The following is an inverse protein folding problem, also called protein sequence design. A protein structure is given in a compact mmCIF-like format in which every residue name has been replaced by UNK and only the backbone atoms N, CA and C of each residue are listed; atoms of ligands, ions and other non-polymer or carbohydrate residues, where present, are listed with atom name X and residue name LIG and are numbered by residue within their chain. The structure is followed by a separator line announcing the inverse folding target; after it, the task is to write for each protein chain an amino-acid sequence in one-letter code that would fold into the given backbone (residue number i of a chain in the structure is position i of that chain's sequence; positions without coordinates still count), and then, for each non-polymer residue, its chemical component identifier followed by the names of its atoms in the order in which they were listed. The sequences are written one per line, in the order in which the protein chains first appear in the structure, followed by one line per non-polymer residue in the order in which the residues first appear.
data_IF_392821508887
#
_entry.id   IF_392821508887
#
_cell.length_a   1.000
_cell.length_b   1.000
_cell.length_c   1.000
_cell.angle_alpha   90.00
_cell.angle_beta   90.00
_cell.angle_gamma   90.00
#
_symmetry.space_group_name_H-M   'P 1'
#
loop_
_entity.id
_entity.type
_entity.pdbx_description
1 polymer ?
#
# COMPACT_ATOMS: atom_id res chain seq x y z
N UNK A 1 13.02 -4.44 0.50
CA UNK A 1 11.88 -4.07 1.26
C UNK A 1 12.40 -4.01 3.17
N UNK A 2 12.92 -5.35 3.75
CA UNK A 2 13.17 -5.20 5.12
C UNK A 2 14.38 -4.27 5.19
N UNK A 3 15.62 -4.40 4.34
CA UNK A 3 16.91 -3.25 4.50
C UNK A 3 16.19 -2.18 4.49
N UNK A 4 15.20 -1.58 3.58
CA UNK A 4 14.62 -0.72 3.35
C UNK A 4 14.51 -0.10 4.76
N UNK A 5 13.02 -0.89 5.21
CA UNK A 5 12.77 -0.34 6.62
C UNK A 5 13.69 -0.58 7.94
N UNK A 6 14.58 -1.31 7.74
CA UNK A 6 15.71 -0.74 9.24
C UNK A 6 16.47 0.55 8.66
N UNK A 7 17.01 0.80 7.57
CA UNK A 7 18.06 1.85 7.15
C UNK A 7 16.50 3.10 7.64
N UNK A 8 15.11 3.13 7.37
CA UNK A 8 14.29 4.00 7.99
C UNK A 8 13.95 3.94 9.52
N UNK A 9 14.04 2.76 9.94
CA UNK A 9 13.86 2.41 11.66
C UNK A 9 14.99 3.29 11.98
N UNK A 10 15.96 3.47 11.71
CA UNK A 10 17.30 4.13 12.38
C UNK A 10 17.27 5.61 12.43
N UNK A 11 16.55 5.66 11.66
CA UNK A 11 16.25 7.81 11.65
C UNK A 11 14.80 8.25 11.69
N UNK A 12 14.01 7.21 12.75
CA UNK A 12 12.93 7.57 13.09
C UNK A 12 13.15 7.56 14.57
N UNK A 13 12.49 8.34 15.50
CA UNK A 13 12.57 8.42 16.87
C UNK A 13 12.66 6.67 17.79
N UNK A 14 13.34 6.98 18.81
CA UNK A 14 13.85 5.13 19.02
C UNK A 14 12.49 5.21 19.46
N UNK A 15 11.64 3.08 19.31
CA UNK A 15 10.98 3.13 19.89
C UNK A 15 9.65 3.36 19.23
N UNK A 16 9.82 4.05 17.91
CA UNK A 16 8.51 4.81 17.29
C UNK A 16 7.98 3.88 16.53
N UNK A 17 8.71 2.59 15.47
CA UNK A 17 8.41 1.74 14.76
C UNK A 17 8.83 0.34 14.90
N UNK A 18 7.61 -0.66 14.93
CA UNK A 18 7.87 -1.97 15.22
C UNK A 18 7.27 -2.89 13.64
N UNK A 19 8.18 -3.82 14.27
CA UNK A 19 7.65 -5.23 13.40
C UNK A 19 7.45 -6.44 14.17
N UNK A 20 6.22 -6.91 13.77
CA UNK A 20 5.78 -8.03 14.24
C UNK A 20 5.16 -9.06 12.79
N UNK A 21 4.78 -10.45 13.57
CA UNK A 21 5.49 -10.92 12.86
C UNK A 21 6.45 -12.15 12.57
N UNK A 22 6.81 -13.10 11.02
CA UNK A 22 7.54 -13.65 11.08
C UNK A 22 9.20 -13.13 10.79
N UNK A 23 8.90 -11.97 10.23
CA UNK A 23 9.75 -10.65 10.25
C UNK A 23 10.61 -10.22 11.37
N UNK A 24 10.14 -10.18 13.02
CA UNK A 24 10.10 -9.39 13.66
C UNK A 24 9.89 -9.89 14.92
N UNK A 25 9.25 -9.07 16.12
CA UNK A 25 8.33 -9.71 17.02
C UNK A 25 7.06 -10.20 16.79
N UNK A 26 7.03 -11.79 17.60
CA UNK A 26 5.81 -12.36 17.63
C UNK A 26 4.58 -11.10 17.79
N UNK A 27 3.16 -11.68 16.93
CA UNK A 27 2.39 -10.77 16.82
C UNK A 27 1.93 -11.02 18.02
N UNK A 28 1.85 -9.67 18.80
CA UNK A 28 0.84 -9.68 20.13
C UNK A 28 -0.75 -10.13 20.11
N UNK A 29 -1.56 -10.47 18.98
CA UNK A 29 -2.98 -11.04 18.88
C UNK A 29 -2.73 -12.10 18.12
N UNK A 30 -3.88 -12.71 19.05
CA UNK A 30 -3.63 -14.16 18.65
C UNK A 30 -4.18 -14.20 17.10
N UNK A 31 -4.06 -15.12 16.45
CA UNK A 31 -4.79 -15.54 15.30
C UNK A 31 -4.51 -14.05 13.62
N UNK A 32 -5.24 -14.56 12.92
CA UNK A 32 -4.81 -13.30 12.36
C UNK A 32 -6.10 -12.85 11.39
N UNK A 33 -7.19 -12.93 12.23
CA UNK A 33 -8.62 -11.68 11.96
C UNK A 33 -8.49 -10.42 12.42
N UNK A 34 -7.85 -9.57 11.36
CA UNK A 34 -7.70 -8.03 11.52
C UNK A 34 -8.98 -6.91 12.27
N UNK A 35 -9.79 -7.87 11.97
CA UNK A 35 -11.18 -7.07 12.34
C UNK A 35 -11.39 -7.57 14.17
N UNK A 36 -10.82 -8.45 15.18
CA UNK A 36 -10.91 -8.59 15.86
C UNK A 36 -10.11 -7.35 16.84
N UNK A 37 -10.59 -7.64 18.25
CA UNK A 37 -10.56 -6.38 19.03
C UNK A 37 -9.51 -6.08 19.45
N UNK A 38 -8.16 -7.00 19.24
CA UNK A 38 -7.02 -7.04 19.31
C UNK A 38 -6.19 -6.35 18.41
N UNK A 39 -6.16 -6.38 16.67
CA UNK A 39 -5.61 -6.16 15.97
C UNK A 39 -6.27 -4.54 15.96
N UNK A 40 -7.54 -4.27 16.41
CA UNK A 40 -7.71 -2.61 16.06
C UNK A 40 -7.09 -2.45 17.63
N UNK A 41 -7.01 -2.74 18.44
CA UNK A 41 -6.24 -2.04 19.73
C UNK A 41 -4.36 -1.64 19.10
N UNK A 42 -4.41 -3.06 18.13
CA UNK A 42 -2.82 -2.74 18.08
C UNK A 42 -2.15 -1.97 16.95
N UNK A 43 -3.11 -1.60 15.92
CA UNK A 43 -3.12 -0.68 15.29
C UNK A 43 -3.55 1.11 15.28
N UNK A 44 -4.28 1.34 16.41
CA UNK A 44 -4.60 2.29 16.67
C UNK A 44 -3.49 3.00 17.41
N UNK A 45 -2.62 2.30 17.63
CA UNK A 45 -0.79 3.13 18.34
C UNK A 45 -0.66 3.22 17.37
N UNK A 46 -0.75 3.30 15.98
CA UNK A 46 -0.17 3.83 15.21
C UNK A 46 -0.54 4.39 14.26
N UNK A 47 0.15 5.64 13.94
CA UNK A 47 -0.11 6.56 12.54
C UNK A 47 0.02 6.18 11.46
N UNK A 48 1.34 5.31 11.31
CA UNK A 48 1.42 5.12 9.43
C UNK A 48 1.45 3.52 9.94
N UNK A 49 1.30 3.00 8.31
CA UNK A 49 1.58 1.54 7.83
C UNK A 49 2.13 1.33 7.35
N UNK A 50 3.86 0.35 7.28
CA UNK A 50 4.30 0.03 6.50
C UNK A 50 3.58 -0.81 5.10
N UNK A 51 3.42 -0.27 4.02
CA UNK A 51 2.24 -1.24 3.37
C UNK A 51 3.85 -1.61 1.79
N UNK A 52 4.21 -2.25 2.54
CA UNK A 52 5.83 -3.06 1.59
C UNK A 52 5.26 -3.96 1.14
N UNK A 53 5.55 -3.86 -0.19
CA UNK A 53 4.75 -5.30 -1.22
C UNK A 53 6.45 -6.31 -1.20
N UNK A 54 6.30 -7.45 -1.67
CA UNK A 54 7.31 -8.26 -1.63
C UNK A 54 8.50 -8.24 -2.77
N UNK A 55 7.93 -6.89 -3.79
CA UNK A 55 8.35 -6.92 -4.68
C UNK A 55 8.12 -5.57 -5.47
N UNK A 56 9.12 -4.82 -6.38
CA UNK A 56 8.58 -3.96 -7.10
C UNK A 56 8.30 -4.21 -8.48
N UNK A 57 6.74 -3.92 -8.67
CA UNK A 57 6.07 -4.76 -9.90
C UNK A 57 5.49 -3.37 -10.86
N UNK A 58 4.76 -3.41 -11.82
CA UNK A 58 4.13 -2.70 -12.48
C UNK A 58 2.41 -3.08 -12.25
N UNK A 59 1.95 -2.40 -11.83
CA UNK A 59 0.48 -2.59 -10.73
C UNK A 59 0.22 -3.12 -9.55
N UNK A 60 1.40 -3.80 -8.99
CA UNK A 60 1.48 -4.82 -7.59
C UNK A 60 1.32 -4.41 -6.75
N UNK A 61 0.07 -4.56 -6.30
CA UNK A 61 -0.56 -3.33 -4.86
C UNK A 61 -1.80 -4.57 -4.60
N UNK A 62 -1.36 -4.73 -3.37
CA UNK A 62 -2.31 -5.93 -2.19
C UNK A 62 -3.10 -5.12 -1.20
N UNK A 63 -3.77 -6.46 -0.36
CA UNK A 63 -3.83 -6.21 0.45
C UNK A 63 -3.09 -5.26 1.80
N UNK A 64 -1.71 -4.84 1.51
CA UNK A 64 -1.27 -4.07 2.64
C UNK A 64 -1.42 -2.51 2.55
N UNK A 65 -1.27 -2.39 1.32
CA UNK A 65 -1.93 -0.93 1.56
C UNK A 65 -2.92 -0.86 1.73
N UNK A 66 -4.27 -1.65 1.68
CA UNK A 66 -5.61 -1.18 2.25
C UNK A 66 -5.65 -1.57 3.34
N UNK A 67 -4.82 -2.34 3.75
CA UNK A 67 -5.04 -2.67 5.70
C UNK A 67 -4.50 -1.45 5.87
N UNK A 68 -3.69 -0.41 5.62
CA UNK A 68 -3.22 0.73 6.67
C UNK A 68 -4.89 2.14 6.60
N UNK A 69 -5.00 2.14 5.56
CA UNK A 69 -6.57 2.43 5.04
C UNK A 69 -7.88 2.57 5.70
N UNK A 70 -8.47 0.79 5.51
CA UNK A 70 -8.89 0.38 6.54
C UNK A 70 -8.83 0.89 7.79
N UNK A 71 -7.69 0.65 8.86
CA UNK A 71 -7.59 0.64 9.83
C UNK A 71 -6.97 2.00 10.61
N UNK A 72 -7.28 3.20 9.19
CA UNK A 72 -6.89 4.70 10.16
C UNK A 72 -5.37 4.79 10.20
N UNK A 73 -5.06 4.51 9.44
CA UNK A 73 -3.51 4.89 9.42
C UNK A 73 -3.36 5.34 8.04
N UNK A 74 -1.77 6.17 7.90
CA UNK A 74 -1.37 6.26 6.40
C UNK A 74 -0.61 5.56 6.14
N UNK A 75 -1.05 4.41 4.75
CA UNK A 75 -0.11 3.62 4.40
C UNK A 75 1.39 4.42 3.64
N UNK A 76 2.67 3.86 3.96
CA UNK A 76 3.98 4.00 3.76
C UNK A 76 3.95 2.86 2.29
N UNK A 77 3.62 3.45 1.29
CA UNK A 77 3.77 2.60 0.33
C UNK A 77 4.91 2.03 -0.52
N UNK A 78 5.29 0.90 -0.85
CA UNK A 78 6.36 0.67 -1.30
C UNK A 78 6.37 -0.66 -2.37
N UNK A 79 6.10 -0.85 -3.62
CA UNK A 79 6.15 -2.35 -4.28
C UNK A 79 5.25 -2.11 -5.57
N UNK A 80 4.53 -0.72 -6.16
CA UNK A 80 4.51 -0.65 -7.41
C UNK A 80 5.63 0.00 -8.33
N UNK A 81 5.87 0.24 -9.43
CA UNK A 81 6.57 0.60 -10.04
C UNK A 81 7.01 1.74 -9.94
N UNK A 82 5.70 2.84 -9.72
CA UNK A 82 5.72 3.96 -9.80
C UNK A 82 4.68 4.60 -8.67
N UNK A 83 4.75 5.59 -8.04
CA UNK A 83 3.65 6.76 -7.34
C UNK A 83 2.38 6.06 -8.27
N UNK A 84 2.16 6.00 -9.52
CA UNK A 84 1.11 6.38 -10.55
C UNK A 84 0.05 5.16 -10.16
N UNK A 85 0.96 3.78 -9.88
CA UNK A 85 0.12 2.65 -9.67
C UNK A 85 -0.59 2.84 -8.68
N UNK A 86 -0.54 3.53 -7.25
CA UNK A 86 -1.13 4.00 -6.04
C UNK A 86 -2.22 4.77 -6.49
N UNK A 87 -1.49 5.84 -6.89
CA UNK A 87 -2.96 7.24 -7.82
C UNK A 87 -3.94 6.66 -8.17
N UNK A 88 -3.87 5.56 -8.97
CA UNK A 88 -4.75 4.74 -9.92
C UNK A 88 -6.11 4.06 -9.30
N UNK A 89 -5.42 3.57 -8.02
CA UNK A 89 -6.72 3.28 -6.64
C UNK A 89 -6.96 3.79 -5.42
N UNK A 90 -5.83 4.57 -5.36
CA UNK A 90 -6.55 5.81 -4.37
C UNK A 90 -6.12 7.30 -4.60
N UNK A 91 -6.70 8.19 -3.94
CA UNK A 91 -6.36 9.76 -3.77
C UNK A 91 -4.89 9.85 -3.89
N UNK A 92 -4.48 10.66 -4.06
CA UNK A 92 -3.30 11.28 -3.98
C UNK A 92 -2.48 12.25 -2.27
N UNK A 93 -3.55 12.15 -1.77
CA UNK A 93 -3.56 12.76 -0.81
C UNK A 93 -3.81 11.69 0.72
N UNK A 94 -3.85 10.47 0.24
CA UNK A 94 -4.30 9.01 0.92
C UNK A 94 -3.56 8.60 1.70
N UNK A 95 -1.97 8.63 1.01
CA UNK A 95 -0.93 7.77 1.55
C UNK A 95 0.65 8.47 0.73
N UNK A 96 1.57 8.16 1.93
CA UNK A 96 3.32 8.04 1.12
C UNK A 96 3.75 7.08 0.53
N UNK A 97 4.14 7.72 -0.77
CA UNK A 97 4.80 6.49 -1.43
C UNK A 97 6.08 6.97 -1.42
N UNK A 98 7.55 6.02 -1.25
CA UNK A 98 8.78 6.45 -0.48
C UNK A 98 9.61 7.08 -1.97
N UNK A 99 8.91 6.68 -2.58
CA UNK A 99 9.77 7.59 -4.38
C UNK A 99 8.90 8.52 -4.12
N UNK A 100 8.71 9.54 -3.62
CA UNK A 100 8.51 11.08 -3.17
C UNK A 100 9.71 11.77 -2.67
N UNK A 101 10.00 11.13 -2.48
CA UNK A 101 11.19 11.81 -1.41
C UNK A 101 13.00 11.24 -2.17
N UNK A 102 13.94 12.23 -1.78
CA UNK A 102 15.01 11.56 -1.94
C UNK A 102 15.97 10.99 -1.46
N UNK A 103 15.80 10.89 -0.61
CA UNK A 103 16.24 9.83 0.66
C UNK A 103 15.16 9.34 1.94
N UNK A 104 15.96 8.20 2.10
CA UNK A 104 14.64 7.82 3.42
C UNK A 104 14.99 8.70 4.63
N UNK A 105 15.88 9.52 4.66
CA UNK A 105 16.22 10.73 5.87
C UNK A 105 14.94 11.82 5.35
N UNK A 106 14.62 12.24 3.80
CA UNK A 106 13.77 13.01 3.67
C UNK A 106 12.41 12.18 4.32
N UNK A 107 12.25 11.09 3.82
CA UNK A 107 11.04 10.35 4.43
C UNK A 107 10.74 10.91 6.08
N UNK A 108 12.02 10.07 6.78
CA UNK A 108 11.84 10.08 7.96
C UNK A 108 11.54 11.40 8.66
N UNK A 109 12.20 12.47 8.16
CA UNK A 109 11.86 13.56 8.58
C UNK A 109 10.71 14.20 8.31
N UNK A 110 10.12 13.80 7.31
CA UNK A 110 8.48 14.32 6.69
C UNK A 110 7.32 13.04 7.58
N UNK A 111 7.85 12.13 7.74
CA UNK A 111 7.30 11.22 8.74
C UNK A 111 6.65 11.69 10.10
N UNK A 112 8.03 12.28 10.75
CA UNK A 112 8.24 13.09 11.96
C UNK A 112 7.56 14.35 12.12
N UNK A 113 7.61 15.47 11.37
CA UNK A 113 6.62 16.53 11.22
C UNK A 113 5.36 15.82 10.84
N UNK A 114 4.92 15.12 10.25
CA UNK A 114 3.41 15.13 10.41
C UNK A 114 2.93 14.86 11.70
N UNK A 115 3.69 13.74 11.97
CA UNK A 115 3.60 12.69 13.64
C UNK A 115 3.45 13.51 14.18
N UNK A 116 3.80 14.68 14.54
CA UNK A 116 3.59 16.07 15.97
C UNK A 116 2.61 16.90 15.11
N UNK A 117 2.13 16.93 14.43
CA UNK A 117 0.78 17.90 13.57
C UNK A 117 -0.24 16.97 13.45
N UNK A 118 -1.72 16.81 14.53
CA UNK A 118 -2.69 16.36 14.28
C UNK A 118 -2.99 17.06 12.67
N UNK A 119 -2.97 18.41 12.55
CA UNK A 119 -3.78 18.87 10.96
C UNK A 119 -3.48 18.34 9.92
N UNK A 120 -1.95 18.55 10.08
CA UNK A 120 -1.27 17.69 9.17
C UNK A 120 -1.72 16.28 8.71
N UNK A 121 -1.57 15.53 9.84
CA UNK A 121 -2.07 14.02 9.72
C UNK A 121 -3.40 13.99 9.13
N UNK A 122 -4.64 15.04 9.78
CA UNK A 122 -5.40 14.28 9.41
C UNK A 122 -5.88 14.90 7.68
N UNK A 123 -5.25 15.51 7.42
CA UNK A 123 -5.34 15.95 6.23
C UNK A 123 -5.48 14.92 5.24
N UNK A 124 -4.47 13.86 5.63
CA UNK A 124 -4.66 12.37 4.85
C UNK A 124 -6.08 11.64 4.75
N UNK A 125 -7.00 12.18 5.61
CA UNK A 125 -8.17 11.40 5.72
C UNK A 125 -9.28 12.56 5.12
N UNK A 126 -8.83 13.38 4.06
CA UNK A 126 -9.90 14.17 3.86
C UNK A 126 -10.69 13.45 2.68
N UNK A 127 -9.91 12.56 1.84
CA UNK A 127 -10.78 11.76 0.82
C UNK A 127 -11.63 10.94 1.32
N UNK A 128 -12.32 10.93 2.93
CA UNK A 128 -13.41 9.97 3.61
C UNK A 128 -14.49 11.04 3.18
N UNK A 129 -14.16 12.07 3.28
CA UNK A 129 -15.75 13.04 2.34
C UNK A 129 -15.96 12.86 1.20
N UNK A 130 -15.38 12.08 0.55
CA UNK A 130 -15.30 12.45 -1.24
C UNK A 130 -15.31 10.74 -1.92
N UNK A 131 -14.57 9.96 -0.85
CA UNK A 131 -14.86 8.04 -1.29
C UNK A 131 -15.13 7.63 0.03
N UNK A 132 -15.81 6.47 -0.10
CA UNK A 132 -16.46 4.99 0.52
C UNK A 132 -14.81 4.11 0.08
N UNK A 133 -14.70 3.28 1.30
CA UNK A 133 -14.26 2.11 0.87
C UNK A 133 -15.28 0.81 0.17
N UNK A 134 -15.04 0.13 -0.31
CA UNK A 134 -15.78 -0.58 -1.23
C UNK A 134 -15.38 -2.09 0.03
N UNK A 135 -15.84 -2.99 -0.01
CA UNK A 135 -15.87 -4.31 0.58
C UNK A 135 -15.78 -5.13 -0.64
N UNK A 136 -14.84 -6.54 -0.29
CA UNK A 136 -14.69 -7.28 -1.71
C UNK A 136 -15.43 -8.02 -2.48
N UNK A 137 -16.73 -8.10 -1.75
CA UNK A 137 -17.78 -8.91 -2.59
C UNK A 137 -18.62 -8.15 -3.91
N UNK A 138 -18.64 -6.73 -3.60
CA UNK A 138 -19.32 -5.52 -4.67
C UNK A 138 -18.26 -5.27 -5.63
N UNK A 139 -16.94 -5.15 -4.96
CA UNK A 139 -15.70 -5.00 -5.62
C UNK A 139 -15.41 -5.66 -7.03
N UNK A 140 -15.83 -7.46 -6.33
CA UNK A 140 -15.66 -8.65 -7.01
C UNK A 140 -16.22 -8.73 -8.14
N UNK A 141 -17.84 -8.69 -8.42
CA UNK A 141 -18.57 -8.44 -9.03
C UNK A 141 -18.70 -7.32 -10.26
N UNK A 142 -18.62 -6.35 -9.71
CA UNK A 142 -18.63 -5.29 -10.98
C UNK A 142 -16.85 -5.43 -11.46
N UNK A 143 -16.04 -5.64 -10.85
CA UNK A 143 -14.32 -5.91 -11.63
C UNK A 143 -15.11 -7.10 -12.94
N UNK A 144 -15.91 -8.51 -12.77
CA UNK A 144 -16.58 -9.47 -13.52
C UNK A 144 -16.78 -8.88 -14.48
N UNK A 145 -17.54 -7.57 -14.03
CA UNK A 145 -18.58 -7.15 -15.30
C UNK A 145 -17.83 -6.24 -16.11
N UNK A 146 -16.80 -5.79 -15.72
CA UNK A 146 -16.15 -4.56 -16.41
C UNK A 146 -15.60 -5.56 -17.76
N UNK A 147 -14.88 -6.59 -16.55
CA UNK A 147 -14.14 -7.35 -17.64
C UNK A 147 -15.04 -7.76 -18.88
N UNK A 148 -15.91 -8.52 -18.28
CA UNK A 148 -16.97 -8.89 -19.93
C UNK A 148 -17.13 -8.42 -20.67
N UNK A 149 -17.19 -6.52 -19.99
CA UNK A 149 -17.36 -5.95 -21.26
C UNK A 149 -15.97 -5.42 -21.96
N UNK A 150 -15.07 -5.47 -21.31
CA UNK A 150 -13.79 -5.24 -22.07
C UNK A 150 -13.66 -6.34 -23.36
N UNK A 151 -14.06 -7.69 -22.93
CA UNK A 151 -13.81 -8.92 -23.64
C UNK A 151 -15.24 -8.80 -25.10
N UNK A 152 -16.31 -8.03 -24.84
CA UNK A 152 -16.74 -7.91 -25.67
C UNK A 152 -16.91 -7.30 -26.88
N UNK A 153 -17.00 -8.07 -27.90
CA UNK A 153 -16.40 -7.54 -29.59
C UNK A 153 -16.90 -6.20 -30.13
N UNK A 154 -17.86 -5.36 -29.21
CA UNK A 154 -18.20 -3.91 -29.70
C UNK A 154 -17.46 -2.90 -29.13
N UNK A 155 -16.47 -3.22 -28.67
CA UNK A 155 -15.27 -1.70 -28.18
C UNK A 155 -14.45 -2.23 -29.25
N UNK A 156 -13.65 -1.38 -29.74
CA UNK A 156 -12.60 -1.48 -30.93
C UNK A 156 -11.70 -2.45 -30.51
N UNK A 157 -11.22 -3.31 -31.28
CA UNK A 157 -9.67 -4.49 -31.01
C UNK A 157 -8.85 -3.49 -30.45
N UNK A 158 -8.53 -3.41 -29.34
CA UNK A 158 -6.90 -3.10 -28.77
C UNK A 158 -6.07 -3.92 -29.66
N UNK A 159 -4.61 -3.23 -29.60
CA UNK A 159 -4.64 -4.15 -30.28
C UNK A 159 -3.75 -5.53 -29.85
N UNK A 160 -3.65 -6.33 -30.54
CA UNK A 160 -3.37 -8.00 -29.75
C UNK A 160 -1.80 -7.49 -29.09
N UNK A 161 -1.89 -7.40 -27.90
CA UNK A 161 -0.27 -7.77 -27.07
C UNK A 161 0.03 -9.70 -26.91
N UNK A 162 0.62 -9.86 -27.43
CA UNK A 162 1.28 -11.59 -27.90
C UNK A 162 2.69 -11.66 -26.89
N UNK A 163 2.45 -12.15 -25.77
CA UNK A 163 3.90 -12.52 -24.64
C UNK A 163 4.27 -13.99 -25.04
N UNK A 164 5.51 -13.98 -26.11
CA UNK A 164 5.85 -15.01 -26.01
C UNK A 164 6.65 -16.59 -24.76
N UNK A 165 6.77 -15.57 -23.46
CA UNK A 165 6.97 -16.34 -22.42
C UNK A 165 6.64 -15.40 -21.11
N UNK A 166 5.64 -15.80 -20.68
CA UNK A 166 4.55 -15.26 -19.47
C UNK A 166 5.30 -15.02 -18.39
N UNK A 167 6.53 -16.13 -18.19
CA UNK A 167 7.13 -15.81 -16.54
C UNK A 167 7.88 -14.79 -17.04
N UNK A 168 8.89 -14.76 -18.66
CA UNK A 168 10.15 -13.32 -18.56
C UNK A 168 8.72 -12.69 -18.16
N UNK A 169 8.07 -12.40 -18.82
CA UNK A 169 7.06 -10.90 -19.05
C UNK A 169 7.00 -10.38 -17.31
N UNK A 170 6.15 -11.50 -16.63
CA UNK A 170 5.99 -11.37 -15.53
C UNK A 170 7.22 -10.45 -14.59
N UNK A 171 8.18 -11.40 -14.31
CA UNK A 171 8.81 -11.56 -13.26
C UNK A 171 10.22 -10.94 -13.73
N UNK A 172 10.79 -10.23 -15.38
CA UNK A 172 12.05 -9.98 -15.68
C UNK A 172 11.75 -8.90 -16.41
N UNK A 173 10.53 -8.61 -16.99
CA UNK A 173 10.27 -6.96 -17.35
C UNK A 173 9.16 -6.27 -16.81
N UNK A 174 8.53 -6.83 -15.62
CA UNK A 174 7.21 -5.78 -15.46
C UNK A 174 7.74 -5.37 -13.78
N UNK A 175 8.63 -6.20 -13.13
CA UNK A 175 9.23 -6.50 -11.82
C UNK A 175 10.89 -6.05 -11.60
N UNK A 176 11.06 -5.49 -10.58
CA UNK A 176 12.78 -4.90 -9.82
C UNK A 176 12.53 -5.49 -8.57
N UNK A 177 13.03 -6.70 -8.69
CA UNK A 177 13.46 -7.61 -7.83
C UNK A 177 14.34 -6.15 -6.27
N UNK A 178 13.75 -6.84 -5.15
CA UNK A 178 14.78 -6.27 -4.11
C UNK A 178 15.98 -6.39 -3.23
#
# INVERSE_FOLDING_TARGET
RLDFFYELQKLLPPGSAHIYGGCGQPCPCPGRNESDACYRELFSQYSFYAAFENSRCDGYITEKFWRGIMHGMVPLALGGMSRQDYSRLAPDDAFLHVDDFASAQDLANHMVDIGRNADKYNQFFAWRSRFQLESREPMAERSFCELCEALTPTKRRRPTRTFGDLERWWYQESCITF
#
